data_IF_783932031276
#
_entry.id   IF_783932031276
#
_cell.length_a   1.000
_cell.length_b   1.000
_cell.length_c   1.000
_cell.angle_alpha   90.00
_cell.angle_beta   90.00
_cell.angle_gamma   90.00
#
_symmetry.space_group_name_H-M   'P 1'
#
loop_
_entity.id
_entity.type
_entity.pdbx_description
1 polymer ?
#
# COMPACT_ATOMS: atom_id res chain seq x y z
N UNK A 1 13.15 1.81 -6.16
CA UNK A 1 11.78 2.46 -5.82
C UNK A 1 11.85 3.77 -6.55
N UNK A 2 12.85 4.36 -6.75
CA UNK A 2 13.24 5.80 -7.31
C UNK A 2 13.21 5.78 -8.84
N UNK A 3 11.75 5.63 -9.33
CA UNK A 3 11.43 5.37 -11.15
C UNK A 3 9.86 5.30 -10.71
N UNK A 4 9.52 6.44 -12.17
CA UNK A 4 7.95 6.90 -12.66
C UNK A 4 7.59 5.37 -12.78
N UNK A 5 6.23 5.06 -11.87
CA UNK A 5 5.77 4.35 -11.70
C UNK A 5 3.91 4.01 -11.37
N UNK A 6 3.52 5.27 -12.37
CA UNK A 6 1.94 5.44 -12.19
C UNK A 6 1.22 3.59 -12.66
N UNK A 7 0.15 3.40 -12.08
CA UNK A 7 -0.93 2.24 -12.39
C UNK A 7 -0.61 2.04 -13.65
N UNK A 8 -0.55 0.76 -14.34
CA UNK A 8 -0.44 0.08 -15.24
C UNK A 8 0.96 0.36 -16.23
N UNK A 9 2.18 1.18 -15.32
CA UNK A 9 3.10 1.19 -16.41
C UNK A 9 4.19 -0.08 -16.15
N UNK A 10 5.13 -0.52 -17.02
CA UNK A 10 6.14 -0.84 -16.62
C UNK A 10 7.04 -1.20 -15.41
N UNK A 11 7.19 0.10 -15.11
CA UNK A 11 7.62 1.04 -13.89
C UNK A 11 7.06 0.64 -12.30
N UNK A 12 5.75 0.62 -12.47
CA UNK A 12 4.97 -0.12 -11.39
C UNK A 12 5.16 -1.70 -11.32
N UNK A 13 4.83 -2.28 -12.40
CA UNK A 13 5.00 -3.56 -12.83
C UNK A 13 6.86 -4.21 -11.75
N UNK A 14 7.45 -3.58 -12.30
CA UNK A 14 8.75 -3.76 -11.68
C UNK A 14 9.36 -3.42 -10.41
N UNK A 15 8.63 -2.38 -9.69
CA UNK A 15 8.37 -2.05 -8.17
C UNK A 15 7.71 -2.99 -7.40
N UNK A 16 6.45 -3.53 -8.06
CA UNK A 16 5.73 -5.22 -7.56
C UNK A 16 7.22 -5.91 -7.47
N UNK A 17 7.17 -6.47 -8.71
CA UNK A 17 8.40 -7.59 -8.26
C UNK A 17 9.58 -7.43 -7.68
N UNK A 18 9.93 -6.21 -7.39
CA UNK A 18 11.10 -5.99 -6.71
C UNK A 18 10.64 -6.31 -5.74
N UNK A 19 9.51 -6.00 -5.20
CA UNK A 19 9.00 -6.04 -3.85
C UNK A 19 8.50 -7.11 -3.40
N UNK A 20 7.83 -7.81 -4.14
CA UNK A 20 8.11 -9.63 -3.85
C UNK A 20 8.83 -10.37 -3.51
N UNK A 21 9.59 -9.92 -4.61
CA UNK A 21 11.62 -10.95 -4.49
C UNK A 21 12.22 -10.71 -3.66
N UNK A 22 12.11 -9.55 -3.34
CA UNK A 22 12.58 -8.92 -1.60
C UNK A 22 11.93 -9.35 -0.51
N UNK A 23 11.11 -9.71 -0.25
CA UNK A 23 9.95 -10.03 0.84
C UNK A 23 10.16 -12.26 1.09
N UNK A 24 10.31 -12.42 -0.45
CA UNK A 24 10.14 -13.79 -0.49
C UNK A 24 11.89 -14.20 -0.35
N UNK A 25 13.06 -13.46 -0.61
CA UNK A 25 13.95 -13.68 -0.26
C UNK A 25 14.02 -13.89 1.32
N UNK A 26 13.72 -13.03 2.10
CA UNK A 26 13.75 -13.13 3.52
C UNK A 26 14.15 -14.51 4.28
N UNK A 27 14.58 -14.57 5.41
CA UNK A 27 15.17 -16.24 6.14
C UNK A 27 13.19 -16.40 6.66
N UNK A 28 12.75 -15.36 7.17
CA UNK A 28 10.95 -15.13 8.09
C UNK A 28 10.31 -16.21 7.03
N UNK A 29 10.24 -16.12 5.94
CA UNK A 29 9.35 -16.95 5.07
C UNK A 29 7.96 -16.54 4.80
N UNK A 30 7.99 -15.00 4.31
CA UNK A 30 6.80 -14.50 3.96
C UNK A 30 5.99 -15.17 2.73
N UNK A 31 4.40 -15.65 3.64
CA UNK A 31 4.09 -15.96 2.53
C UNK A 31 3.46 -14.42 1.14
N UNK A 32 3.28 -14.06 0.33
CA UNK A 32 3.64 -13.13 -0.83
C UNK A 32 2.08 -13.06 -1.34
N UNK A 33 1.16 -12.40 -1.80
CA UNK A 33 0.31 -12.75 -2.50
C UNK A 33 0.04 -11.11 -3.27
N UNK A 34 -0.72 -11.72 -4.61
CA UNK A 34 -0.87 -10.27 -5.42
C UNK A 34 -2.18 -10.08 -5.99
N UNK A 35 -2.92 -9.31 -5.05
CA UNK A 35 -4.45 -9.08 -5.45
C UNK A 35 -4.44 -8.17 -6.67
N UNK A 36 -4.48 -8.41 -8.11
CA UNK A 36 -4.70 -8.09 -9.19
C UNK A 36 -6.00 -7.94 -9.98
N UNK A 37 -6.21 -6.94 -10.32
CA UNK A 37 -7.10 -6.45 -10.76
C UNK A 37 -7.70 -5.27 -11.99
N UNK A 38 -8.73 -5.14 -12.39
CA UNK A 38 -8.73 -4.43 -13.31
C UNK A 38 -9.70 -2.81 -13.37
N UNK A 39 -9.59 -1.63 -13.10
CA UNK A 39 -10.24 -0.80 -12.96
C UNK A 39 -10.86 0.48 -14.07
N UNK A 40 -12.05 0.85 -14.13
CA UNK A 40 -12.30 2.13 -15.14
C UNK A 40 -11.23 3.03 -14.97
N UNK A 41 -11.22 4.07 -15.21
CA UNK A 41 -10.31 5.05 -14.55
C UNK A 41 -10.42 6.41 -15.50
N UNK A 42 -10.15 7.71 -15.66
CA UNK A 42 -10.42 8.85 -16.49
C UNK A 42 -9.53 8.82 -17.58
N UNK A 43 -8.78 7.39 -17.40
CA UNK A 43 -7.37 7.75 -18.77
C UNK A 43 -7.83 6.15 -19.43
N UNK A 44 -8.97 5.77 -18.61
CA UNK A 44 -9.32 4.26 -19.61
C UNK A 44 -9.17 3.15 -18.84
N UNK A 45 -9.30 2.21 -19.17
CA UNK A 45 -9.06 0.61 -18.52
C UNK A 45 -7.98 0.11 -18.02
N UNK A 46 -7.37 0.21 -16.55
CA UNK A 46 -6.13 0.21 -16.21
C UNK A 46 -6.02 -1.06 -15.10
N UNK A 47 -4.43 -1.74 -14.99
CA UNK A 47 -4.56 -2.51 -14.55
C UNK A 47 -4.06 -2.45 -13.08
N UNK A 48 -4.24 -2.73 -12.28
CA UNK A 48 -3.53 -2.68 -10.87
C UNK A 48 -2.98 -3.62 -10.08
N UNK A 49 -2.34 -4.01 -9.10
CA UNK A 49 -2.03 -4.64 -8.10
C UNK A 49 -0.99 -4.35 -7.11
N UNK A 50 -1.93 -4.58 -5.38
CA UNK A 50 -1.53 -4.62 -4.21
C UNK A 50 -0.41 -5.73 -4.12
N UNK A 51 0.65 -5.63 -3.43
CA UNK A 51 1.30 -6.81 -2.84
C UNK A 51 0.71 -6.88 -1.29
N UNK A 52 0.35 -8.02 -0.86
CA UNK A 52 0.53 -8.11 0.43
C UNK A 52 0.98 -9.81 0.93
N UNK A 53 2.18 -9.17 2.00
CA UNK A 53 3.11 -9.95 2.16
C UNK A 53 2.22 -10.12 4.02
N UNK A 54 1.95 -11.47 4.15
CA UNK A 54 2.01 -12.24 5.79
C UNK A 54 2.72 -12.65 6.48
N UNK A 55 2.98 -12.08 7.00
CA UNK A 55 4.43 -13.21 7.68
C UNK A 55 4.01 -14.81 8.67
N UNK A 56 2.74 -14.70 8.83
CA UNK A 56 2.54 -16.08 9.61
C UNK A 56 0.71 -15.72 8.71
N UNK A 57 0.19 -16.70 8.16
CA UNK A 57 -1.21 -16.38 7.71
C UNK A 57 -1.81 -17.45 8.79
N UNK A 58 -1.63 -17.77 9.85
CA UNK A 58 -2.20 -18.70 10.62
C UNK A 58 -2.72 -17.92 11.65
N UNK A 59 -2.00 -16.58 12.08
CA UNK A 59 -2.12 -15.73 13.36
C UNK A 59 -3.56 -14.96 13.51
N UNK A 60 -4.35 -15.35 14.41
CA UNK A 60 -5.79 -14.55 14.46
C UNK A 60 -5.35 -13.12 14.18
N UNK A 61 -4.15 -12.42 14.55
CA UNK A 61 -3.99 -10.80 14.52
C UNK A 61 -3.14 -10.25 13.77
N UNK A 62 -3.08 -9.70 13.19
CA UNK A 62 -2.45 -8.94 11.92
C UNK A 62 -2.03 -7.37 12.63
N UNK A 63 -0.71 -6.96 12.69
CA UNK A 63 -0.43 -5.78 12.66
C UNK A 63 -0.09 -5.39 11.50
N UNK A 64 -0.70 -4.55 11.12
CA UNK A 64 -0.44 -4.55 9.83
C UNK A 64 0.13 -2.71 9.30
N UNK A 65 1.35 -2.81 8.39
CA UNK A 65 2.09 -2.07 8.30
C UNK A 65 1.88 -1.46 6.46
N UNK A 66 1.08 -0.13 6.25
CA UNK A 66 0.77 0.14 4.97
C UNK A 66 1.07 1.44 4.46
N UNK A 67 1.63 1.37 2.67
CA UNK A 67 2.08 2.38 1.74
C UNK A 67 1.58 2.38 0.39
N UNK A 68 2.03 3.06 -0.36
CA UNK A 68 1.44 2.93 -1.63
C UNK A 68 2.45 3.14 -2.93
N UNK A 69 2.47 1.98 -3.46
CA UNK A 69 3.91 1.75 -4.51
C UNK A 69 3.97 2.78 -5.53
N UNK A 70 2.70 2.92 -6.14
CA UNK A 70 2.27 4.39 -7.12
C UNK A 70 2.97 5.36 -6.82
N UNK A 71 3.44 5.99 -8.28
CA UNK A 71 3.67 7.95 -7.96
C UNK A 71 2.52 8.00 -8.88
N UNK A 72 2.20 9.48 -8.64
CA UNK A 72 1.15 10.18 -9.22
C UNK A 72 1.94 10.61 -10.39
N UNK A 73 1.00 10.21 -11.32
CA UNK A 73 0.93 10.54 -12.70
C UNK A 73 0.49 11.79 -13.17
N UNK A 74 1.95 12.59 -13.92
CA UNK A 74 1.98 14.13 -14.43
C UNK A 74 2.45 13.66 -15.96
N UNK A 75 1.98 14.95 -16.75
CA UNK A 75 3.04 15.31 -18.39
C UNK A 75 4.39 15.40 -17.68
N UNK A 76 5.19 15.12 -17.93
CA UNK A 76 6.70 15.40 -18.69
C UNK A 76 7.38 17.15 -18.62
N UNK A 77 7.69 17.60 -17.59
CA UNK A 77 7.83 19.15 -17.44
C UNK A 77 8.68 19.31 -19.03
N UNK A 78 8.94 20.90 -18.87
CA UNK A 78 9.52 21.09 -20.25
C UNK A 78 11.20 21.03 -20.59
N UNK A 79 11.41 20.20 -19.44
CA UNK A 79 12.81 19.15 -19.62
C UNK A 79 13.12 18.15 -19.98
N UNK A 80 11.79 17.16 -19.96
CA UNK A 80 11.63 16.12 -20.27
C UNK A 80 11.39 15.14 -18.87
N UNK A 81 11.26 15.61 -17.99
CA UNK A 81 11.23 15.27 -16.39
C UNK A 81 10.29 14.40 -16.04
N UNK A 82 9.81 13.13 -15.72
CA UNK A 82 8.74 12.64 -15.20
C UNK A 82 8.91 13.08 -13.43
N UNK A 83 7.30 12.60 -12.66
CA UNK A 83 7.49 12.55 -11.80
C UNK A 83 7.64 11.53 -10.90
N UNK A 84 8.56 11.13 -9.85
CA UNK A 84 8.74 9.99 -9.16
C UNK A 84 8.44 9.62 -7.78
N UNK A 85 7.82 10.53 -6.92
CA UNK A 85 6.85 10.35 -5.92
C UNK A 85 8.13 9.64 -5.11
N UNK A 86 9.32 10.43 -4.46
CA UNK A 86 10.00 9.96 -3.80
C UNK A 86 9.84 10.02 -1.96
N UNK A 87 8.85 11.06 -1.62
CA UNK A 87 8.47 10.97 -0.38
C UNK A 87 7.01 10.36 -0.44
N UNK A 88 6.63 10.14 -1.72
CA UNK A 88 5.17 10.04 -1.65
C UNK A 88 4.79 8.93 -3.04
N UNK A 89 5.10 7.41 -2.55
CA UNK A 89 5.37 7.00 -1.17
C UNK A 89 7.03 6.21 -1.27
N UNK A 90 7.84 6.35 -1.87
CA UNK A 90 9.27 5.69 -2.82
C UNK A 90 9.49 5.26 -1.36
N UNK A 91 9.99 6.50 -0.08
CA UNK A 91 10.86 6.37 0.89
C UNK A 91 10.08 5.81 2.11
N UNK A 92 8.18 5.57 2.32
CA UNK A 92 7.78 4.62 3.07
C UNK A 92 7.70 3.43 2.95
N UNK A 93 7.63 2.83 1.11
CA UNK A 93 8.05 1.71 1.14
C UNK A 93 9.42 1.13 1.34
N UNK A 94 10.33 1.27 0.89
CA UNK A 94 11.64 1.41 1.36
C UNK A 94 11.86 1.61 2.94
N UNK A 95 11.31 2.05 4.02
CA UNK A 95 11.38 1.99 5.46
C UNK A 95 10.72 0.71 5.80
N UNK A 96 9.50 -0.01 4.87
CA UNK A 96 8.71 -1.28 5.44
C UNK A 96 9.54 -1.94 5.11
N UNK A 97 10.21 -2.21 4.05
CA UNK A 97 11.58 -3.21 3.59
C UNK A 97 12.79 -3.20 4.39
N UNK A 98 13.19 -2.07 4.97
CA UNK A 98 14.37 -2.00 5.42
C UNK A 98 14.30 -2.15 6.83
N UNK A 99 13.02 -2.03 7.43
CA UNK A 99 12.46 -2.82 8.76
C UNK A 99 12.36 -3.91 8.73
N UNK A 100 11.66 -4.60 7.84
CA UNK A 100 11.45 -6.13 8.03
C UNK A 100 12.85 -7.15 7.63
N UNK A 101 13.48 -6.45 6.94
CA UNK A 101 15.05 -7.35 6.28
C UNK A 101 16.01 -6.67 7.72
N UNK A 102 16.15 -6.13 8.22
CA UNK A 102 16.89 -5.72 9.95
C UNK A 102 16.34 -6.41 10.45
N UNK A 103 15.33 -6.85 10.92
CA UNK A 103 14.40 -7.55 11.79
C UNK A 103 14.19 -9.12 11.72
N UNK A 104 14.61 -9.12 10.21
CA UNK A 104 14.14 -10.82 9.66
C UNK A 104 13.79 -12.02 10.51
N UNK A 105 15.76 -12.31 11.51
CA UNK A 105 15.85 -13.14 12.10
C UNK A 105 14.91 -13.15 13.35
N UNK A 106 14.54 -11.66 13.97
CA UNK A 106 13.57 -11.37 14.95
C UNK A 106 12.31 -11.61 14.66
N UNK A 107 11.43 -11.41 13.72
CA UNK A 107 10.62 -12.10 13.02
C UNK A 107 10.23 -13.44 12.94
N UNK A 108 11.44 -14.23 12.36
CA UNK A 108 10.85 -15.73 12.00
C UNK A 108 11.02 -16.19 13.99
N UNK A 109 12.07 -15.71 14.62
CA UNK A 109 12.05 -16.40 15.90
C UNK A 109 10.18 -15.87 16.62
N UNK A 110 9.66 -15.09 16.55
CA UNK A 110 8.43 -14.74 16.79
C UNK A 110 7.48 -15.86 16.49
N UNK A 111 7.46 -15.86 14.84
CA UNK A 111 6.54 -16.52 14.06
C UNK A 111 6.84 -18.05 14.74
N UNK A 112 8.14 -18.76 14.96
CA UNK A 112 8.17 -20.18 15.43
C UNK A 112 7.42 -20.40 16.74
N UNK A 113 7.64 -19.14 17.45
CA UNK A 113 7.16 -19.56 18.82
C UNK A 113 5.59 -19.27 18.86
N UNK A 114 4.85 -19.61 17.77
CA UNK A 114 3.32 -19.38 17.36
C UNK A 114 2.80 -17.73 17.96
N UNK A 115 3.14 -16.42 18.09
CA UNK A 115 2.97 -15.59 18.59
C UNK A 115 1.18 -15.52 17.64
N UNK A 116 0.23 -14.99 18.79
CA UNK A 116 -1.16 -14.49 18.68
C UNK A 116 -0.97 -13.52 17.18
N UNK A 117 -0.74 -12.54 17.54
CA UNK A 117 -0.29 -11.48 16.43
C UNK A 117 1.55 -11.64 15.60
N UNK A 118 0.69 -11.17 14.32
CA UNK A 118 1.69 -11.31 13.03
C UNK A 118 2.09 -10.58 12.67
N UNK A 119 2.78 -9.78 11.98
CA UNK A 119 2.60 -8.72 11.04
C UNK A 119 2.53 -9.01 9.65
N UNK A 120 1.26 -8.27 8.81
CA UNK A 120 1.22 -7.92 7.26
C UNK A 120 1.42 -6.40 6.83
N UNK A 121 2.13 -6.96 5.59
CA UNK A 121 2.51 -5.73 4.65
C UNK A 121 1.68 -5.09 3.84
N UNK A 122 1.03 -4.28 3.62
CA UNK A 122 0.69 -4.11 2.24
C UNK A 122 0.73 -2.67 1.61
N UNK A 123 1.36 -3.24 0.48
CA UNK A 123 1.59 -2.03 -0.49
C UNK A 123 0.23 -1.98 -2.06
N UNK A 124 -0.11 -0.36 -1.63
CA UNK A 124 -0.92 -0.46 -2.31
C UNK A 124 -0.86 0.17 -3.71
N UNK A 125 -1.77 -0.31 -4.69
CA UNK A 125 -1.80 0.18 -6.11
C UNK A 125 -2.48 1.35 -6.32
N UNK A 126 -2.05 2.15 -7.38
CA UNK A 126 -3.35 3.49 -7.49
C UNK A 126 -3.96 4.02 -6.58
N UNK A 127 -2.94 4.26 -5.26
CA UNK A 127 -3.64 5.61 -4.40
C UNK A 127 -3.94 6.94 -4.70
N UNK A 128 -3.18 6.83 -5.74
CA UNK A 128 -3.38 8.65 -6.23
C UNK A 128 -4.45 8.77 -7.60
N UNK A 129 -4.68 9.75 -7.49
CA UNK A 129 -5.78 10.37 -8.72
C UNK A 129 -4.81 10.57 -10.26
N UNK A 130 -5.81 9.74 -11.16
CA UNK A 130 -5.05 9.70 -12.29
C UNK A 130 -5.69 10.97 -13.34
N UNK A 131 -6.38 11.54 -12.60
CA UNK A 131 -6.77 12.90 -13.33
C UNK A 131 -7.42 13.76 -11.62
N UNK A 132 -8.26 13.72 -11.31
CA UNK A 132 -8.84 14.52 -10.28
C UNK A 132 -9.50 14.35 -9.09
N UNK A 133 -8.56 14.41 -7.81
CA UNK A 133 -8.90 13.21 -6.78
C UNK A 133 -10.33 13.30 -6.38
N UNK A 134 -11.24 12.21 -6.57
CA UNK A 134 -12.14 11.79 -6.65
C UNK A 134 -12.65 10.87 -5.60
N UNK A 135 -14.27 10.26 -5.03
CA UNK A 135 -14.72 9.10 -5.18
C UNK A 135 -14.21 7.81 -5.57
N UNK A 136 -14.01 8.42 -6.61
CA UNK A 136 -13.87 7.19 -7.73
C UNK A 136 -12.78 7.05 -8.63
N UNK A 137 -12.02 8.54 -8.70
CA UNK A 137 -10.54 8.57 -8.78
C UNK A 137 -9.65 8.92 -7.89
N UNK A 138 -9.50 7.77 -7.10
CA UNK A 138 -8.48 7.37 -5.97
C UNK A 138 -8.47 5.94 -5.28
N UNK A 139 -7.29 5.97 -4.47
CA UNK A 139 -7.69 4.54 -3.59
C UNK A 139 -8.40 3.29 -4.40
N UNK A 140 -7.79 3.44 -5.50
CA UNK A 140 -8.34 1.68 -6.07
C UNK A 140 -7.65 0.46 -5.79
N UNK A 141 -6.58 0.13 -5.34
CA UNK A 141 -6.13 -0.78 -4.87
C UNK A 141 -6.74 -0.96 -3.43
N UNK A 142 -6.60 -0.15 -2.70
CA UNK A 142 -7.38 0.53 -1.07
C UNK A 142 -8.66 -0.51 -1.06
N UNK A 143 -9.51 0.27 -2.59
CA UNK A 143 -11.20 0.06 -2.17
C UNK A 143 -10.94 -1.71 -2.23
N UNK A 144 -10.38 -1.55 -3.60
CA UNK A 144 -10.44 -3.16 -4.13
C UNK A 144 -9.88 -4.71 -2.70
N UNK A 145 -8.47 -4.25 -2.51
CA UNK A 145 -7.96 -4.87 -1.24
C UNK A 145 -9.07 -4.78 -0.30
N UNK A 146 -9.94 -3.57 0.29
CA UNK A 146 -10.64 -4.17 1.70
C UNK A 146 -11.60 -5.35 1.30
N UNK A 147 -12.28 -4.77 0.37
CA UNK A 147 -13.65 -5.81 -0.25
C UNK A 147 -13.21 -6.84 -0.36
N UNK A 148 -11.82 -7.41 -0.93
CA UNK A 148 -11.12 -9.08 -1.45
C UNK A 148 -11.06 -9.28 0.40
N UNK A 149 -10.44 -8.73 1.36
CA UNK A 149 -9.91 -8.71 2.58
C UNK A 149 -11.31 -9.44 3.42
N UNK A 150 -12.68 -8.74 3.06
CA UNK A 150 -14.05 -8.55 3.83
C UNK A 150 -14.85 -10.20 3.52
N UNK A 151 -14.23 -10.41 2.25
CA UNK A 151 -14.93 -11.77 1.53
C UNK A 151 -14.39 -12.95 2.02
N UNK A 152 -12.87 -12.73 2.16
CA UNK A 152 -11.72 -14.02 2.23
C UNK A 152 -11.50 -14.38 3.47
N UNK A 153 -12.23 -15.40 4.06
CA UNK A 153 -12.82 -16.13 5.32
C UNK A 153 -11.33 -16.63 6.02
N UNK A 154 -11.88 -16.82 7.26
CA UNK A 154 -10.28 -17.21 7.71
C UNK A 154 -10.22 -18.91 8.44
N UNK A 155 -9.92 -19.74 8.64
CA UNK A 155 -10.24 -21.10 9.22
C UNK A 155 -10.69 -21.15 10.61
N UNK A 156 -10.32 -19.77 11.68
CA UNK A 156 -11.30 -19.78 12.78
C UNK A 156 -12.42 -18.96 13.23
N UNK A 157 -13.03 -18.62 11.79
CA UNK A 157 -14.26 -17.62 11.61
C UNK A 157 -14.09 -16.23 11.41
N UNK A 158 -14.54 -15.60 11.66
CA UNK A 158 -14.28 -14.21 10.65
C UNK A 158 -13.50 -14.46 9.17
N UNK A 159 -13.44 -12.81 8.74
CA UNK A 159 -12.74 -12.71 7.46
C UNK A 159 -11.07 -12.44 7.88
N UNK A 160 -10.32 -12.14 6.76
CA UNK A 160 -9.25 -11.55 6.48
C UNK A 160 -9.19 -9.83 7.19
N UNK A 161 -10.18 -9.29 7.16
CA UNK A 161 -10.02 -8.08 7.38
C UNK A 161 -10.57 -7.69 9.01
N UNK A 162 -11.24 -8.45 9.16
CA UNK A 162 -11.47 -8.85 11.00
C UNK A 162 -9.88 -9.04 11.83
N UNK A 163 -9.05 -9.98 11.29
CA UNK A 163 -7.80 -9.81 11.48
C UNK A 163 -7.06 -8.59 11.93
N UNK A 164 -7.31 -7.74 11.10
CA UNK A 164 -6.50 -6.28 11.29
C UNK A 164 -6.75 -5.86 12.76
N UNK A 165 -5.43 -5.92 13.44
CA UNK A 165 -6.05 -5.49 14.97
C UNK A 165 -5.28 -3.69 15.07
N UNK A 166 -4.08 -3.71 14.27
CA UNK A 166 -3.77 -1.96 14.05
C UNK A 166 -3.18 -2.20 13.02
N UNK A 167 -3.85 -1.30 12.07
CA UNK A 167 -3.62 -1.09 10.81
C UNK A 167 -2.76 0.84 10.97
N UNK A 168 -1.56 0.49 10.62
CA UNK A 168 0.03 1.70 10.69
C UNK A 168 -0.24 1.84 9.44
N UNK A 169 -0.49 3.27 8.76
CA UNK A 169 -0.33 3.83 7.50
C UNK A 169 0.92 4.47 7.59
N UNK A 170 1.70 4.51 6.71
CA UNK A 170 3.46 5.16 6.54
C UNK A 170 2.85 6.19 5.58
N UNK A 171 2.53 7.26 5.82
CA UNK A 171 2.51 8.55 4.49
C UNK A 171 3.71 9.56 5.02
N UNK A 172 4.70 9.82 4.07
CA UNK A 172 5.12 11.09 4.25
C UNK A 172 4.31 12.19 2.90
N UNK A 173 3.42 12.67 3.20
CA UNK A 173 2.87 13.82 1.95
C UNK A 173 3.53 14.73 1.87
N UNK A 174 3.74 14.68 0.24
CA UNK A 174 4.74 15.88 -0.33
C UNK A 174 3.59 16.91 0.12
N UNK A 175 4.34 18.00 0.19
CA UNK A 175 3.76 19.21 0.17
C UNK A 175 3.15 19.99 -1.07
N UNK A 176 1.52 19.92 -1.58
CA UNK A 176 1.57 20.62 -2.63
C UNK A 176 1.73 21.36 -3.22
N UNK A 177 2.68 21.36 -4.25
CA UNK A 177 3.28 22.60 -4.90
C UNK A 177 2.22 23.20 -5.54
N UNK A 178 1.16 23.70 -4.96
CA UNK A 178 0.41 24.84 -5.72
C UNK A 178 0.79 26.16 -4.86
N UNK A 179 1.03 27.29 -5.85
CA UNK A 179 1.35 28.16 -5.78
C UNK A 179 -0.15 29.17 -4.97
N UNK A 180 -0.10 29.68 -3.74
CA UNK A 180 -1.48 30.24 -3.23
C UNK A 180 -2.40 29.73 -2.50
N UNK A 181 -2.47 29.60 -1.60
CA UNK A 181 -3.99 29.71 -0.41
C UNK A 181 -2.84 29.13 0.88
N UNK A 182 -2.86 29.93 1.80
CA UNK A 182 -2.97 29.58 3.39
C UNK A 182 -3.86 29.02 4.11
N UNK A 183 -3.11 27.98 4.80
CA UNK A 183 -4.10 27.32 5.73
C UNK A 183 -4.87 25.93 5.74
N UNK A 184 -5.08 25.83 4.47
CA UNK A 184 -6.22 24.63 3.66
C UNK A 184 -5.00 22.81 3.94
N UNK A 185 -4.12 23.17 3.94
CA UNK A 185 -3.26 22.03 3.73
C UNK A 185 -2.74 20.82 5.09
N UNK A 186 -3.27 21.20 6.13
CA UNK A 186 -2.99 20.40 7.50
C UNK A 186 -4.89 19.40 6.91
N UNK A 187 -5.92 20.12 6.68
CA UNK A 187 -6.78 19.05 6.46
C UNK A 187 -6.74 18.40 5.01
N UNK A 188 -6.49 18.01 4.30
CA UNK A 188 -5.92 17.78 2.94
C UNK A 188 -4.91 16.15 3.59
N UNK A 189 -4.01 16.65 3.85
CA UNK A 189 -2.85 15.59 4.64
C UNK A 189 -3.98 14.84 5.69
N UNK A 190 -4.60 15.54 6.85
CA UNK A 190 -5.48 14.36 7.52
C UNK A 190 -6.40 13.50 6.54
N UNK A 191 -7.11 14.29 5.35
CA UNK A 191 -7.72 13.68 4.67
C UNK A 191 -7.58 12.27 4.24
N UNK A 192 -6.07 12.33 3.32
CA UNK A 192 -5.81 11.68 2.79
C UNK A 192 -5.30 10.18 3.53
N UNK A 193 -4.34 10.70 4.55
CA UNK A 193 -4.12 9.73 5.80
C UNK A 193 -5.64 9.27 6.70
N UNK A 194 -6.23 9.85 6.93
CA UNK A 194 -7.98 9.43 7.41
C UNK A 194 -8.66 8.34 6.14
N UNK A 195 -8.25 8.56 4.81
CA UNK A 195 -8.89 8.39 3.65
C UNK A 195 -8.90 6.61 3.55
N UNK A 196 -7.32 6.54 3.35
CA UNK A 196 -7.17 5.21 3.64
C UNK A 196 -7.18 4.35 4.63
N UNK A 197 -6.95 5.02 5.74
CA UNK A 197 -6.92 4.79 7.07
C UNK A 197 -8.37 4.19 7.34
N UNK A 198 -9.04 4.89 7.06
CA UNK A 198 -10.93 5.08 7.55
C UNK A 198 -11.31 3.69 5.86
N UNK A 199 -10.83 3.68 5.24
CA UNK A 199 -11.20 2.77 4.04
C UNK A 199 -10.81 1.50 4.45
N UNK A 200 -9.56 1.17 5.40
CA UNK A 200 -9.69 0.00 5.88
C UNK A 200 -10.43 -0.30 7.42
N UNK A 201 -10.44 1.11 8.04
CA UNK A 201 -11.21 0.88 9.37
C UNK A 201 -12.89 1.32 9.44
N UNK A 202 -13.27 1.73 8.23
CA UNK A 202 -14.79 1.51 7.77
C UNK A 202 -15.20 0.43 7.28
N UNK A 203 -14.07 0.13 6.95
CA UNK A 203 -15.08 -1.62 6.57
C UNK A 203 -14.51 -2.35 7.87
N UNK A 204 -14.61 -2.28 9.31
CA UNK A 204 -14.29 -2.85 10.32
C UNK A 204 -15.52 -2.31 10.94
N UNK A 205 -16.41 -1.37 10.62
CA UNK A 205 -17.84 -0.99 10.99
C UNK A 205 -18.80 -1.20 10.54
#
# INVERSE_FOLDING_TARGET
>A
MLIERPPGSDGNRLVRELISSHLQSLSSGWTVDLDLFHAATPRGYLSFGNVVATLDPSAPHRLVLACHIDSKWFLPDSKGRTFIGATDSAVPCSLILEAVTALDTRLQKLKDRGSTTTLQLLFLDGEEALAEWSQTDSLYGARHLAQHLENTKLPGGGNQLNAIAFPFYILFPLHFQMSGIHMMTLRRILTIQLSVTCVILLSLF
#
